data_IF_534708117213
#
_entry.id   IF_534708117213
#
_cell.length_a   1.000
_cell.length_b   1.000
_cell.length_c   1.000
_cell.angle_alpha   90.00
_cell.angle_beta   90.00
_cell.angle_gamma   90.00
#
_symmetry.space_group_name_H-M   'P 1'
#
loop_
_entity.id
_entity.type
_entity.pdbx_description
1 polymer ?
#
# COMPACT_ATOMS: atom_id res chain seq x y z
N UNK A 1 -20.45 0.20 -1.36
CA UNK A 1 -19.60 0.27 -0.91
C UNK A 1 -18.25 0.08 -2.11
N UNK A 2 -17.68 1.22 -2.52
CA UNK A 2 -16.75 0.94 -3.76
C UNK A 2 -15.37 -0.23 -3.15
N UNK A 3 -15.22 -1.29 -3.98
CA UNK A 3 -14.34 -1.77 -3.88
C UNK A 3 -12.93 -1.19 -4.47
N UNK A 4 -11.96 -1.11 -3.97
CA UNK A 4 -10.86 -1.06 -4.12
C UNK A 4 -10.27 -1.65 -5.24
N UNK A 5 -9.81 -1.80 -6.44
CA UNK A 5 -9.00 -2.81 -7.30
C UNK A 5 -7.55 -2.72 -6.34
N UNK A 6 -6.94 -4.03 -7.18
CA UNK A 6 -6.03 -4.05 -6.70
C UNK A 6 -4.43 -3.55 -6.78
N UNK A 7 -4.69 -2.69 -8.37
CA UNK A 7 -3.68 -1.42 -8.31
C UNK A 7 -3.74 0.12 -8.08
N UNK A 8 -5.27 -0.02 -7.69
CA UNK A 8 -5.42 1.20 -6.61
C UNK A 8 -4.84 1.08 -5.17
N UNK A 9 -4.68 -0.50 -4.54
CA UNK A 9 -4.21 -0.26 -3.88
C UNK A 9 -2.60 -0.42 -3.32
N UNK A 10 -1.86 0.71 -2.78
CA UNK A 10 -0.71 1.13 -2.32
C UNK A 10 0.07 0.35 -1.21
N UNK A 11 1.11 -0.16 -1.01
CA UNK A 11 2.17 -0.80 -0.07
C UNK A 11 3.12 -0.04 -0.06
N UNK A 12 3.78 0.59 1.48
CA UNK A 12 4.43 1.13 1.36
C UNK A 12 5.90 0.60 2.30
N UNK A 13 6.75 0.41 1.69
CA UNK A 13 7.95 -0.67 2.38
C UNK A 13 8.31 0.26 3.87
N UNK A 14 7.82 -0.55 5.22
CA UNK A 14 8.33 -0.06 6.27
C UNK A 14 9.89 0.44 6.56
N UNK A 15 10.51 0.13 5.88
CA UNK A 15 11.98 0.81 5.97
C UNK A 15 12.61 1.40 4.96
N UNK A 16 12.55 1.00 3.82
CA UNK A 16 12.72 1.88 2.89
C UNK A 16 12.26 2.52 2.41
N UNK A 17 10.97 2.89 2.75
CA UNK A 17 9.80 4.07 2.00
C UNK A 17 9.53 3.87 0.91
N UNK A 18 9.65 3.07 -0.06
CA UNK A 18 9.25 2.77 -1.35
C UNK A 18 7.80 1.93 -1.51
N UNK A 19 6.86 2.89 -2.71
CA UNK A 19 5.97 2.58 -2.84
C UNK A 19 5.76 1.49 -3.83
N UNK A 20 4.86 0.59 -3.91
CA UNK A 20 4.71 -0.37 -4.56
C UNK A 20 2.82 -0.61 -4.64
N UNK A 21 2.39 -1.17 -5.41
CA UNK A 21 0.91 -1.28 -5.92
C UNK A 21 1.14 -3.20 -5.03
N UNK A 22 -0.51 -3.80 -4.69
CA UNK A 22 -0.46 -4.82 -4.38
C UNK A 22 -0.31 -5.92 -5.47
N UNK A 23 0.09 -5.57 -6.47
CA UNK A 23 0.32 -7.04 -7.56
C UNK A 23 1.97 -6.57 -7.57
N UNK A 24 2.45 -6.16 -7.42
CA UNK A 24 4.11 -6.14 -7.82
C UNK A 24 4.49 -6.79 -6.14
N UNK A 25 3.79 -6.43 -4.76
CA UNK A 25 3.99 -6.72 -3.43
C UNK A 25 3.56 -8.54 -3.76
N UNK A 26 2.58 -8.76 -4.27
CA UNK A 26 2.52 -10.07 -4.98
C UNK A 26 3.42 -10.56 -5.39
N UNK A 27 3.75 -10.39 -6.44
CA UNK A 27 4.86 -10.64 -7.70
C UNK A 27 6.19 -10.80 -6.86
N UNK A 28 6.58 -9.92 -5.90
CA UNK A 28 8.09 -10.03 -5.17
C UNK A 28 7.73 -11.31 -4.13
N UNK A 29 6.70 -11.91 -4.25
CA UNK A 29 6.62 -13.00 -3.28
C UNK A 29 6.67 -12.19 -1.54
N UNK A 30 5.83 -10.43 -1.20
CA UNK A 30 5.96 -10.54 0.02
C UNK A 30 7.57 -9.57 0.66
N UNK A 31 8.46 -10.01 -0.16
CA UNK A 31 9.58 -9.08 0.28
C UNK A 31 10.22 -7.95 -0.80
N UNK A 32 10.56 -7.20 0.18
CA UNK A 32 11.08 -5.53 -0.61
C UNK A 32 12.33 -5.83 -1.40
N UNK A 33 12.45 -5.62 -2.85
CA UNK A 33 13.75 -5.86 -3.68
C UNK A 33 15.02 -4.78 -3.42
N UNK A 34 14.26 -3.83 -2.66
CA UNK A 34 15.55 -2.90 -2.58
C UNK A 34 16.14 -3.03 -1.01
N UNK A 35 15.40 -3.62 -0.19
CA UNK A 35 16.06 -3.62 1.29
C UNK A 35 15.79 -5.11 2.04
N UNK A 36 15.65 -6.08 1.10
CA UNK A 36 14.76 -7.56 1.58
C UNK A 36 13.70 -7.48 3.10
N UNK A 37 13.04 -6.66 3.31
CA UNK A 37 12.26 -6.95 4.25
C UNK A 37 11.04 -7.15 3.86
N UNK A 38 10.14 -8.10 4.55
CA UNK A 38 8.96 -8.36 4.15
C UNK A 38 7.71 -7.35 4.85
N UNK A 39 7.89 -6.15 5.08
CA UNK A 39 7.43 -5.37 6.58
C UNK A 39 6.77 -4.25 5.32
N UNK A 40 5.33 -4.56 4.91
CA UNK A 40 4.71 -3.36 4.05
C UNK A 40 3.37 -2.42 4.64
N UNK A 41 3.73 -1.39 4.54
CA UNK A 41 1.88 -0.29 5.54
C UNK A 41 0.84 -0.19 4.07
N UNK A 42 0.06 0.15 4.37
CA UNK A 42 -1.22 0.17 3.49
C UNK A 42 -0.83 2.04 3.74
N UNK A 43 -0.94 2.33 2.10
CA UNK A 43 -0.60 3.71 2.14
C UNK A 43 -2.69 4.28 1.91
N UNK A 44 -2.59 5.76 2.44
CA UNK A 44 -3.96 5.88 2.49
C UNK A 44 -4.12 6.52 1.01
N UNK A 45 -5.49 6.00 0.34
CA UNK A 45 -6.15 6.53 -0.86
C UNK A 45 -5.83 8.52 -0.14
N UNK A 46 -5.88 8.93 -1.65
CA UNK A 46 -6.20 10.04 -1.59
C UNK A 46 -7.37 10.96 -1.53
N UNK A 47 -8.03 10.19 -1.60
CA UNK A 47 -9.57 10.31 -1.51
C UNK A 47 -10.02 11.04 -0.46
N UNK A 48 -10.49 12.33 -0.32
CA UNK A 48 -10.99 12.87 1.26
C UNK A 48 -12.12 12.05 1.72
N UNK A 49 -11.77 11.73 2.97
CA UNK A 49 -12.86 11.04 4.26
C UNK A 49 -13.75 12.03 4.72
N UNK A 50 -14.81 12.38 4.12
CA UNK A 50 -15.59 13.34 4.83
C UNK A 50 -16.38 13.03 6.08
N UNK A 51 -15.62 13.94 6.96
CA UNK A 51 -16.13 13.33 8.81
C UNK A 51 -16.88 14.39 8.83
N UNK A 52 -18.06 13.97 9.74
CA UNK A 52 -19.03 14.86 10.57
C UNK A 52 -18.83 14.91 11.98
N UNK A 53 -18.04 16.00 12.18
CA UNK A 53 -17.92 16.61 13.60
C UNK A 53 -19.26 16.49 14.06
N UNK A 54 -19.29 15.86 15.67
CA UNK A 54 -20.48 16.41 16.67
C UNK A 54 -19.81 16.97 17.56
#
# INVERSE_FOLDING_TARGET
>A
MKRLTREQIRYRCFFCGKVYTSEEVEAMRGFCPNCGNNVFVKVRPQQPKIVKAR
#
